data_IF_746275519623
#
_entry.id   IF_746275519623
#
_cell.length_a   1.000
_cell.length_b   1.000
_cell.length_c   1.000
_cell.angle_alpha   90.00
_cell.angle_beta   90.00
_cell.angle_gamma   90.00
#
_symmetry.space_group_name_H-M   'P 1'
#
loop_
_entity.id
_entity.type
_entity.pdbx_description
1 polymer ?
#
# COMPACT_ATOMS: atom_id res chain seq x y z
N UNK A 1 14.23 23.15 8.77
CA UNK A 1 13.40 21.81 8.63
C UNK A 1 14.31 20.64 8.85
N UNK A 2 14.75 20.21 10.14
CA UNK A 2 15.67 18.73 9.72
C UNK A 2 15.19 18.14 8.78
N UNK A 3 16.66 17.45 7.81
CA UNK A 3 16.73 16.98 6.16
C UNK A 3 17.48 15.65 7.12
N UNK A 4 16.67 14.20 6.30
CA UNK A 4 17.49 13.15 6.23
C UNK A 4 18.50 12.90 6.10
N UNK A 5 19.42 13.87 5.79
CA UNK A 5 20.87 14.11 5.82
C UNK A 5 21.59 14.07 7.31
N UNK A 6 20.45 15.20 7.81
CA UNK A 6 20.95 15.47 9.28
C UNK A 6 20.74 14.31 10.43
N UNK A 7 19.77 13.56 10.26
CA UNK A 7 19.88 11.85 10.89
C UNK A 7 19.99 11.23 10.53
N UNK A 8 21.02 11.05 9.67
CA UNK A 8 21.40 10.14 8.92
C UNK A 8 22.75 8.79 10.29
N UNK A 9 23.17 9.14 10.84
CA UNK A 9 23.79 8.31 11.96
C UNK A 9 22.36 7.46 12.36
N UNK A 10 21.15 7.92 13.36
CA UNK A 10 20.23 7.52 13.89
C UNK A 10 19.29 6.49 12.71
N UNK A 11 19.06 6.79 11.59
CA UNK A 11 18.56 6.54 10.28
C UNK A 11 19.31 4.66 10.52
N UNK A 12 20.49 4.91 9.80
CA UNK A 12 21.53 3.57 9.80
C UNK A 12 21.18 2.73 11.14
N UNK A 13 21.29 3.58 12.18
CA UNK A 13 21.28 2.77 13.28
C UNK A 13 19.96 2.15 13.94
N UNK A 14 18.68 2.62 13.19
CA UNK A 14 17.54 2.19 13.32
C UNK A 14 17.13 1.08 12.13
N UNK A 15 17.59 1.09 11.09
CA UNK A 15 17.75 0.09 10.17
C UNK A 15 18.79 -0.82 10.62
N UNK A 16 19.74 -0.64 11.56
CA UNK A 16 20.56 -1.51 11.93
C UNK A 16 19.60 -2.69 12.99
N UNK A 17 19.06 -2.20 13.75
CA UNK A 17 18.18 -2.25 14.80
C UNK A 17 17.25 -3.22 14.33
N UNK A 18 16.67 -2.89 13.35
CA UNK A 18 15.51 -3.47 12.45
C UNK A 18 15.84 -5.08 12.19
N UNK A 19 17.10 -4.72 11.09
CA UNK A 19 17.32 -6.09 10.78
C UNK A 19 18.10 -7.12 12.47
N UNK A 20 18.43 -6.54 13.44
CA UNK A 20 19.48 -7.60 14.41
C UNK A 20 17.73 -8.49 14.99
N UNK A 21 16.74 -7.72 14.68
CA UNK A 21 15.74 -8.21 15.33
C UNK A 21 14.90 -8.59 14.51
N UNK A 22 14.99 -8.93 13.29
CA UNK A 22 14.61 -9.49 12.46
C UNK A 22 12.69 -8.51 12.11
N UNK A 23 12.91 -7.02 12.64
CA UNK A 23 12.00 -6.28 12.13
C UNK A 23 11.42 -5.87 10.68
N UNK A 24 10.62 -6.03 10.09
CA UNK A 24 10.28 -5.53 9.06
C UNK A 24 9.40 -4.06 8.81
N UNK A 25 9.67 -2.90 8.76
CA UNK A 25 9.46 -1.80 8.73
C UNK A 25 8.34 -1.64 7.38
N UNK A 26 7.52 -0.91 7.39
CA UNK A 26 6.64 -0.53 6.16
C UNK A 26 6.04 0.47 6.67
N UNK A 27 5.70 1.55 5.29
CA UNK A 27 4.57 2.57 5.38
C UNK A 27 3.33 2.08 4.71
N UNK A 28 2.73 3.01 5.57
CA UNK A 28 0.62 2.72 4.87
C UNK A 28 0.17 3.95 5.48
N UNK A 29 0.96 4.93 4.37
CA UNK A 29 0.10 6.31 4.13
C UNK A 29 -1.31 6.46 3.72
N UNK A 30 -1.71 7.32 4.87
CA UNK A 30 -3.61 7.84 4.52
C UNK A 30 -3.21 8.53 3.51
N UNK A 31 -4.64 9.07 3.14
CA UNK A 31 -4.99 9.54 1.77
C UNK A 31 -3.83 10.33 0.89
N UNK A 32 -2.86 9.12 0.56
CA UNK A 32 -2.53 9.20 -0.74
C UNK A 32 -2.89 8.47 -1.77
N UNK A 33 -3.02 9.30 -3.10
CA UNK A 33 -3.69 8.44 -4.45
C UNK A 33 -2.68 8.94 -5.52
N UNK A 34 -2.83 7.62 -6.25
CA UNK A 34 -1.92 8.07 -7.18
C UNK A 34 -3.05 8.08 -8.77
N UNK A 35 -4.01 7.82 -8.10
CA UNK A 35 -5.19 7.75 -9.38
C UNK A 35 -6.00 9.25 -9.38
N UNK A 36 -5.56 10.32 -8.91
CA UNK A 36 -6.42 11.39 -8.35
C UNK A 36 -6.45 12.52 -9.65
N UNK A 37 -7.45 12.80 -10.40
CA UNK A 37 -7.22 13.95 -11.29
C UNK A 37 -7.09 15.25 -10.81
N UNK A 38 -6.64 15.37 -9.70
CA UNK A 38 -5.91 16.79 -9.38
C UNK A 38 -4.36 16.53 -9.39
N UNK A 39 -3.85 17.05 -10.41
CA UNK A 39 -2.31 17.43 -10.42
C UNK A 39 -1.42 17.95 -9.13
N UNK A 40 -2.19 18.71 -8.66
CA UNK A 40 -1.22 19.12 -7.43
C UNK A 40 -0.96 18.41 -6.21
N UNK A 41 -2.13 17.52 -6.33
CA UNK A 41 -2.50 16.47 -5.11
C UNK A 41 -1.32 15.29 -5.24
N UNK A 42 -1.42 15.10 -7.03
CA UNK A 42 -0.79 14.03 -7.00
C UNK A 42 1.08 14.84 -6.94
N UNK A 43 1.15 15.41 -7.92
CA UNK A 43 2.33 16.30 -7.23
C UNK A 43 2.78 15.91 -5.75
N UNK A 44 2.15 16.10 -4.91
CA UNK A 44 1.99 15.92 -3.03
C UNK A 44 2.19 14.65 -2.76
N UNK A 45 1.72 13.73 -3.44
CA UNK A 45 1.67 12.16 -3.31
C UNK A 45 2.82 12.16 -3.82
N UNK A 46 3.42 12.31 -4.80
CA UNK A 46 4.69 11.47 -5.40
C UNK A 46 6.02 12.39 -4.51
N UNK A 47 5.90 13.44 -3.70
CA UNK A 47 6.75 13.99 -2.94
C UNK A 47 6.61 13.09 -1.80
N UNK A 48 5.32 13.00 -1.42
CA UNK A 48 5.33 12.15 -0.29
C UNK A 48 5.79 10.56 0.04
N UNK A 49 5.89 10.22 -0.98
CA UNK A 49 6.04 8.79 -1.11
C UNK A 49 7.68 8.42 -2.05
N UNK A 50 8.52 9.73 -2.31
CA UNK A 50 9.72 10.08 -2.21
C UNK A 50 10.38 9.96 -1.15
N UNK A 51 9.85 11.00 0.16
CA UNK A 51 10.00 11.02 0.95
C UNK A 51 10.45 9.40 2.01
N UNK A 52 9.80 9.30 1.97
CA UNK A 52 9.04 7.92 2.34
C UNK A 52 10.59 6.78 1.88
N UNK A 53 10.27 6.93 0.55
CA UNK A 53 11.75 6.27 -0.68
C UNK A 53 13.28 6.10 0.12
N UNK A 54 13.14 7.42 0.31
CA UNK A 54 14.54 7.96 0.81
C UNK A 54 14.41 7.88 2.27
N UNK A 55 13.80 7.56 3.15
CA UNK A 55 13.87 7.30 4.50
C UNK A 55 14.46 5.58 4.56
N UNK A 56 13.42 4.86 3.80
CA UNK A 56 13.83 3.79 3.76
C UNK A 56 15.63 3.18 3.39
N UNK A 57 15.48 3.79 2.46
CA UNK A 57 16.85 3.15 2.08
C UNK A 57 18.40 4.28 2.75
N UNK A 58 17.73 5.59 3.16
CA UNK A 58 18.82 6.24 4.12
C UNK A 58 18.62 4.94 5.57
N UNK A 59 17.86 4.05 5.92
CA UNK A 59 17.61 2.99 6.68
C UNK A 59 18.76 1.82 6.63
N UNK A 60 19.29 1.61 5.09
CA UNK A 60 19.47 0.74 4.36
C UNK A 60 18.55 -0.72 4.70
N UNK A 61 17.30 0.01 4.71
CA UNK A 61 16.23 -1.63 4.26
C UNK A 61 15.73 -2.20 3.19
N UNK A 62 16.02 -3.79 2.94
CA UNK A 62 15.66 -3.85 2.20
C UNK A 62 14.61 -4.23 1.50
N UNK A 63 14.44 -4.52 0.12
CA UNK A 63 13.24 -4.47 -0.43
C UNK A 63 11.80 -5.57 -0.02
N UNK A 64 11.62 -6.18 1.15
CA UNK A 64 10.58 -6.43 1.68
C UNK A 64 10.08 -5.10 2.95
N UNK A 65 11.14 -4.00 2.71
CA UNK A 65 10.42 -2.42 3.49
C UNK A 65 9.70 -1.75 2.21
N UNK A 66 8.68 -1.74 2.08
CA UNK A 66 7.14 -1.33 1.85
C UNK A 66 6.62 -0.18 1.74
N UNK A 67 6.29 0.52 1.11
CA UNK A 67 5.07 1.35 1.17
C UNK A 67 3.72 0.33 0.21
N UNK A 68 2.58 0.11 1.15
CA UNK A 68 1.28 -0.22 0.90
C UNK A 68 0.32 1.39 0.63
N UNK A 69 -0.48 0.94 -0.76
CA UNK A 69 -0.88 2.18 -0.90
C UNK A 69 -2.14 1.53 -1.58
N UNK A 70 -3.34 2.08 -1.63
CA UNK A 70 -5.06 1.66 -1.96
C UNK A 70 -4.76 2.39 -3.04
N UNK A 71 -5.52 2.19 -4.01
CA UNK A 71 -6.00 2.68 -5.79
C UNK A 71 -6.48 4.45 -5.58
N UNK A 72 -6.93 4.59 -4.77
CA UNK A 72 -7.88 5.45 -4.21
C UNK A 72 -8.95 5.75 -4.48
N UNK A 73 -9.44 7.44 -5.06
CA UNK A 73 -10.76 7.36 -5.76
C UNK A 73 -11.49 6.90 -6.66
N UNK A 74 -12.89 6.51 -6.96
CA UNK A 74 -13.15 6.82 -8.35
C UNK A 74 -13.92 7.77 -8.37
N UNK A 75 -13.13 8.46 -9.83
CA UNK A 75 -13.18 10.01 -9.52
C UNK A 75 -14.21 10.09 -10.91
N UNK A 76 -13.99 8.78 -12.64
CA UNK A 76 -14.59 8.91 -13.43
C UNK A 76 -16.10 7.89 -13.26
N UNK A 77 -15.30 7.15 -13.27
CA UNK A 77 -15.79 5.20 -13.19
C UNK A 77 -14.14 4.31 -13.22
N UNK A 78 -14.42 3.24 -12.63
CA UNK A 78 -13.38 2.21 -11.86
C UNK A 78 -12.35 1.80 -13.22
N UNK A 79 -12.70 2.07 -14.13
CA UNK A 79 -11.92 1.24 -15.30
C UNK A 79 -11.01 2.71 -15.44
N UNK A 80 -11.50 3.51 -15.87
CA UNK A 80 -10.55 4.91 -16.08
C UNK A 80 -9.52 5.58 -15.02
N UNK A 81 -9.95 5.47 -13.85
CA UNK A 81 -9.21 5.27 -12.74
C UNK A 81 -8.35 4.11 -12.04
N UNK A 82 -8.40 2.86 -12.64
CA UNK A 82 -6.93 2.33 -12.41
C UNK A 82 -6.31 2.14 -14.07
N UNK A 83 -7.01 2.37 -14.73
CA UNK A 83 -5.51 3.18 -16.29
C UNK A 83 -4.92 4.21 -15.82
N UNK A 84 -5.55 5.48 -14.64
CA UNK A 84 -4.72 6.29 -14.48
C UNK A 84 -3.65 6.02 -13.30
N UNK A 85 -3.95 4.99 -12.57
CA UNK A 85 -3.17 4.58 -11.64
C UNK A 85 -1.61 4.15 -12.24
N UNK A 86 -2.16 2.98 -13.24
CA UNK A 86 -1.21 2.32 -13.84
C UNK A 86 -0.53 3.44 -14.35
N UNK A 87 -0.69 4.63 -15.46
CA UNK A 87 0.19 5.16 -15.87
C UNK A 87 1.00 6.10 -15.31
N UNK A 88 0.61 6.23 -14.06
CA UNK A 88 1.20 6.77 -12.88
C UNK A 88 2.13 6.30 -12.71
N UNK A 89 1.43 5.02 -12.08
CA UNK A 89 2.82 4.04 -11.09
C UNK A 89 3.92 3.76 -12.05
N UNK A 90 4.01 3.39 -13.39
CA UNK A 90 4.51 3.25 -14.47
C UNK A 90 5.87 4.74 -14.58
N UNK A 91 4.93 5.81 -14.30
CA UNK A 91 6.01 7.30 -14.88
C UNK A 91 6.74 6.99 -13.12
N UNK A 92 6.53 6.82 -12.35
CA UNK A 92 7.47 6.99 -10.97
C UNK A 92 9.03 6.39 -11.02
N UNK A 93 9.63 7.19 -10.06
CA UNK A 93 10.74 6.88 -10.54
C UNK A 93 11.49 5.38 -9.68
N UNK A 94 12.53 4.43 -9.98
CA UNK A 94 12.30 3.19 -9.46
C UNK A 94 12.82 3.37 -7.93
N UNK A 95 13.00 4.59 -7.68
CA UNK A 95 13.37 4.83 -6.17
C UNK A 95 11.87 4.27 -5.27
N UNK A 96 11.11 4.90 -6.03
CA UNK A 96 9.61 4.94 -5.68
C UNK A 96 8.66 3.75 -6.03
N UNK A 97 9.13 3.47 -7.40
CA UNK A 97 8.08 2.37 -7.46
C UNK A 97 8.76 1.23 -7.46
N UNK A 98 10.28 0.77 -7.12
CA UNK A 98 10.43 -0.48 -6.43
C UNK A 98 10.58 -0.49 -4.83
N UNK A 99 9.39 0.99 -4.45
CA UNK A 99 8.79 0.75 -2.90
C UNK A 99 7.05 -0.13 -2.37
N UNK A 100 6.83 0.46 -3.71
CA UNK A 100 5.48 0.71 -3.64
C UNK A 100 4.77 -0.86 -3.72
N UNK A 101 3.64 -1.17 -3.10
CA UNK A 101 2.78 -2.27 -3.57
C UNK A 101 1.25 -2.15 -3.05
N UNK A 102 0.40 -2.48 -3.52
CA UNK A 102 -1.10 -2.32 -3.79
C UNK A 102 -2.15 -3.32 -3.08
N UNK A 103 -2.70 -2.84 -2.21
CA UNK A 103 -3.70 -3.26 -1.28
C UNK A 103 -5.43 -3.27 -1.82
N UNK A 104 -6.03 -4.31 -1.72
CA UNK A 104 -7.45 -3.59 -2.15
C UNK A 104 -8.05 -3.18 -0.73
N UNK A 105 -9.05 -2.59 -0.94
CA UNK A 105 -9.87 -2.03 -0.29
C UNK A 105 -11.59 -1.99 0.65
N UNK A 106 -11.66 -1.75 1.04
CA UNK A 106 -13.28 -2.03 1.80
C UNK A 106 -14.52 -1.44 0.69
N UNK A 107 -14.08 -0.48 0.24
CA UNK A 107 -15.15 1.09 -0.76
C UNK A 107 -15.54 0.81 -1.85
N UNK A 108 -14.15 0.33 -2.61
CA UNK A 108 -13.94 1.11 -4.01
C UNK A 108 -13.81 -0.32 -5.34
N UNK A 109 -12.24 -0.59 -4.71
CA UNK A 109 -11.52 -1.63 -5.48
C UNK A 109 -11.16 -2.80 -4.51
N UNK A 110 -11.68 -3.90 -5.59
CA UNK A 110 -11.86 -5.25 -4.67
C UNK A 110 -10.67 -5.76 -5.09
N UNK A 111 -10.62 -6.94 -4.62
CA UNK A 111 -9.28 -7.69 -4.94
C UNK A 111 -8.79 -7.62 -6.65
N UNK A 112 -10.05 -8.38 -7.01
CA UNK A 112 -10.00 -8.66 -8.65
C UNK A 112 -9.68 -7.31 -9.47
N UNK A 113 -9.92 -5.69 -8.71
CA UNK A 113 -9.25 -4.58 -9.56
C UNK A 113 -8.30 -4.40 -9.60
N UNK A 114 -6.99 -4.84 -7.90
CA UNK A 114 -5.99 -4.63 -7.83
C UNK A 114 -5.32 -5.74 -8.73
N UNK A 115 -5.79 -7.14 -8.54
CA UNK A 115 -5.57 -8.35 -9.73
C UNK A 115 -5.32 -7.67 -11.22
N UNK A 116 -6.29 -7.35 -11.47
CA UNK A 116 -6.47 -6.60 -13.35
C UNK A 116 -5.22 -5.39 -13.15
N UNK A 117 -5.06 -4.34 -12.10
CA UNK A 117 -3.81 -3.75 -12.06
C UNK A 117 -2.50 -4.17 -12.11
N UNK A 118 -2.29 -5.19 -11.15
CA UNK A 118 -1.11 -5.99 -11.27
C UNK A 118 -0.66 -6.56 -12.54
N UNK A 119 -1.13 -7.39 -13.12
CA UNK A 119 -1.56 -7.81 -14.54
C UNK A 119 -0.50 -7.03 -15.76
N UNK A 120 -1.05 -5.76 -15.36
CA UNK A 120 -0.42 -4.97 -16.36
C UNK A 120 0.46 -4.20 -16.03
N UNK A 121 0.77 -3.59 -14.72
CA UNK A 121 2.20 -2.93 -14.47
C UNK A 121 3.22 -3.79 -13.40
N UNK A 122 2.72 -5.13 -13.25
CA UNK A 122 3.66 -6.04 -12.14
C UNK A 122 3.93 -5.36 -10.75
N UNK A 123 2.55 -4.62 -10.23
CA UNK A 123 3.08 -3.82 -9.25
C UNK A 123 2.45 -5.19 -7.77
N UNK A 124 3.51 -5.28 -6.90
CA UNK A 124 3.37 -6.52 -5.91
C UNK A 124 1.98 -6.19 -5.32
N UNK A 125 1.14 -6.90 -4.77
CA UNK A 125 0.09 -7.26 -4.23
C UNK A 125 0.14 -7.72 -2.62
N UNK A 126 -0.57 -6.56 -1.66
CA UNK A 126 -1.01 -7.32 -0.07
C UNK A 126 -2.20 -6.84 -0.45
N UNK A 127 -2.66 -8.88 0.37
CA UNK A 127 -3.76 -9.06 0.88
C UNK A 127 -4.48 -8.43 2.13
N UNK A 128 -5.73 -7.97 2.38
CA UNK A 128 -6.62 -7.69 3.30
C UNK A 128 -7.49 -8.08 3.42
N UNK A 129 -7.66 -9.45 4.65
CA UNK A 129 -8.79 -10.08 4.53
C UNK A 129 -10.17 -9.70 5.00
N UNK A 130 -10.24 -8.38 6.06
CA UNK A 130 -11.26 -8.08 6.32
C UNK A 130 -11.86 -6.77 5.04
N UNK A 131 -10.98 -6.20 4.20
CA UNK A 131 -11.54 -5.48 3.42
C UNK A 131 -11.74 -6.31 2.05
N UNK A 132 -11.39 -7.79 2.18
CA UNK A 132 -12.09 -9.05 1.25
C UNK A 132 -13.16 -9.25 1.64
N UNK A 133 -13.40 -9.02 2.96
CA UNK A 133 -14.87 -9.70 3.48
C UNK A 133 -16.19 -8.63 3.38
N UNK A 134 -15.54 -7.46 3.09
CA UNK A 134 -16.44 -6.20 3.28
C UNK A 134 -16.84 -5.61 1.76
N UNK A 135 -15.52 -6.20 0.83
CA UNK A 135 -15.98 -5.94 -0.70
C UNK A 135 -15.40 -6.96 -1.79
N UNK A 136 -15.94 -8.01 -2.23
CA UNK A 136 -15.61 -9.34 -2.66
C UNK A 136 -17.19 -9.75 -4.17
N UNK A 137 -17.23 -8.27 -4.54
CA UNK A 137 -18.26 -8.53 -5.68
C UNK A 137 -18.67 -9.54 -6.87
N UNK A 138 -17.44 -10.63 -6.74
CA UNK A 138 -16.99 -11.39 -7.74
C UNK A 138 -17.35 -12.91 -7.05
N UNK A 139 -16.95 -12.56 -5.65
CA UNK A 139 -17.05 -14.08 -4.94
C UNK A 139 -16.02 -14.92 -5.09
N UNK A 140 -14.43 -13.69 -5.19
CA UNK A 140 -12.96 -14.53 -5.04
C UNK A 140 -13.04 -15.32 -4.12
N UNK A 141 -13.04 -16.57 -4.16
CA UNK A 141 -12.47 -17.61 -2.66
C UNK A 141 -11.23 -17.03 -1.97
N UNK A 142 -11.18 -16.56 -0.77
CA UNK A 142 -10.31 -15.80 0.06
C UNK A 142 -8.97 -16.30 0.28
N UNK A 143 -8.84 -17.85 0.17
CA UNK A 143 -7.95 -19.03 -0.24
C UNK A 143 -6.90 -18.66 -1.35
N UNK A 144 -7.65 -18.71 -2.77
CA UNK A 144 -7.47 -17.67 -3.83
C UNK A 144 -7.07 -16.52 -4.26
N UNK A 145 -7.29 -15.83 -3.42
CA UNK A 145 -7.20 -14.47 -3.25
C UNK A 145 -5.59 -14.07 -2.63
N UNK A 146 -5.62 -14.71 -1.56
CA UNK A 146 -3.79 -15.03 -0.80
C UNK A 146 -3.17 -15.86 -1.58
N UNK A 147 -3.44 -16.71 -2.42
CA UNK A 147 -2.38 -17.30 -2.76
C UNK A 147 -1.70 -16.40 -4.24
N UNK A 148 -2.86 -15.93 -4.83
CA UNK A 148 -2.31 -14.97 -5.62
C UNK A 148 -1.53 -14.11 -5.88
N UNK A 149 -2.19 -13.11 -4.54
CA UNK A 149 -1.63 -11.75 -3.99
C UNK A 149 0.12 -12.25 -3.67
N UNK A 150 0.22 -13.45 -2.42
CA UNK A 150 0.99 -14.06 -2.10
C UNK A 150 2.20 -14.52 -3.54
N UNK A 151 1.85 -14.60 -4.94
CA UNK A 151 2.45 -14.89 -5.96
C UNK A 151 3.31 -13.90 -6.90
N UNK A 152 2.55 -12.69 -6.66
CA UNK A 152 2.81 -11.26 -7.04
C UNK A 152 3.87 -10.90 -6.58
N UNK A 153 4.57 -11.52 -5.45
CA UNK A 153 6.03 -11.04 -4.94
C UNK A 153 7.24 -11.08 -5.13
N UNK A 154 8.88 -11.22 -5.85
CA UNK A 154 9.48 -11.94 -6.37
C UNK A 154 10.40 -12.60 -5.56
N UNK A 155 11.14 -13.76 -6.10
CA UNK A 155 11.33 -15.01 -5.41
C UNK A 155 12.61 -13.99 -4.30
N UNK A 156 12.57 -14.72 -3.31
CA UNK A 156 13.49 -14.39 -2.07
C UNK A 156 13.17 -13.09 -1.59
N UNK A 157 11.82 -12.47 -1.34
CA UNK A 157 11.38 -11.52 -0.91
C UNK A 157 10.26 -12.07 -0.33
N UNK A 158 9.98 -11.91 1.19
CA UNK A 158 8.82 -12.52 2.21
C UNK A 158 7.66 -11.38 1.81
N UNK A 159 6.59 -11.80 1.33
CA UNK A 159 5.32 -11.59 1.13
C UNK A 159 4.94 -10.35 2.65
N UNK A 160 3.95 -9.86 2.16
CA UNK A 160 3.11 -8.86 3.25
C UNK A 160 1.36 -9.71 3.12
N UNK A 161 0.85 -9.95 4.24
CA UNK A 161 -0.63 -9.59 4.04
C UNK A 161 -1.26 -8.65 5.50
N UNK A 162 -2.29 -7.80 5.43
CA UNK A 162 -2.80 -7.78 6.30
C UNK A 162 -3.56 -8.77 6.76
N UNK A 163 -3.98 -9.06 8.08
CA UNK A 163 -4.84 -10.25 8.77
C UNK A 163 -5.73 -9.20 10.04
N UNK A 164 -6.71 -9.25 10.00
CA UNK A 164 -7.74 -8.59 11.41
C UNK A 164 -8.91 -9.39 11.46
N UNK A 165 -9.35 -9.40 12.47
CA UNK A 165 -10.88 -10.00 13.01
C UNK A 165 -12.21 -9.17 12.66
N UNK A 166 -13.13 -9.25 11.95
CA UNK A 166 -13.81 -7.77 12.32
C UNK A 166 -14.31 -8.03 14.02
N UNK A 167 -14.97 -6.86 13.99
CA UNK A 167 -15.30 -6.57 15.43
C UNK A 167 -16.37 -7.48 16.39
N UNK A 168 -16.47 -8.20 16.88
CA UNK A 168 -17.57 -9.28 17.17
C UNK A 168 -18.22 -8.15 18.08
N UNK A 169 -18.78 -7.00 18.89
CA UNK A 169 -20.02 -6.45 19.72
C UNK A 169 -19.59 -4.91 18.66
N UNK A 170 -20.81 -4.23 18.08
CA UNK A 170 -21.11 -3.04 17.82
C UNK A 170 -21.50 -2.05 18.91
N UNK A 171 -20.18 -1.44 19.37
CA UNK A 171 -21.12 -0.50 20.65
C UNK A 171 -21.23 1.03 19.64
N UNK A 172 -22.49 1.52 20.42
CA UNK A 172 -22.71 2.79 19.87
C UNK A 172 -21.56 3.59 20.92
N UNK A 173 -20.66 4.48 20.58
CA UNK A 173 -19.83 5.65 21.54
C UNK A 173 -20.75 6.52 21.93
N UNK A 174 -20.32 6.72 23.54
CA UNK A 174 -21.26 7.96 24.03
C UNK A 174 -20.89 9.13 23.42
N UNK A 175 -21.98 9.71 23.23
CA UNK A 175 -21.60 11.13 22.46
C UNK A 175 -21.88 11.05 20.51
N UNK A 176 -21.73 9.97 20.10
CA UNK A 176 -21.23 9.48 18.84
C UNK A 176 -23.01 8.61 17.92
N UNK A 177 -23.21 9.76 16.85
CA UNK A 177 -24.36 8.97 16.29
C UNK A 177 -23.61 7.83 15.39
N UNK A 178 -22.45 7.51 15.25
CA UNK A 178 -21.91 6.54 14.44
C UNK A 178 -21.55 5.46 15.21
N UNK A 179 -21.90 4.41 14.76
CA UNK A 179 -21.52 3.00 15.49
C UNK A 179 -19.98 2.96 14.80
N UNK A 180 -18.88 2.19 15.51
CA UNK A 180 -17.74 2.01 15.28
C UNK A 180 -17.66 0.31 15.44
#
# INVERSE_FOLDING_TARGET
RARIADCRTELVALGDLAREWDIRLSFHPYGIALNTPDEDRLHRAIRYLRAQARLMDAMALGPEAVIVLHVGGVYDDPQTSRARFVRRYEALSPLVRNRLVLENDDHRFAFTDIWAIHKVCGIPLVFDNLHHLVLNPERVPMREAVEDALGTWSAGVRPKIHFSSPRTEMRRLPGSSRTK
#
